data_IF_208950911894
#
_entry.id   IF_208950911894
#
_cell.length_a   1.000
_cell.length_b   1.000
_cell.length_c   1.000
_cell.angle_alpha   90.00
_cell.angle_beta   90.00
_cell.angle_gamma   90.00
#
_symmetry.space_group_name_H-M   'P 1'
#
loop_
_entity.id
_entity.type
_entity.pdbx_description
1 polymer ?
#
# COMPACT_ATOMS: atom_id res chain seq x y z
N UNK A 1 -21.00 -26.80 -23.00
CA UNK A 1 -20.45 -25.86 -22.29
C UNK A 1 -20.64 -26.40 -20.96
N UNK A 2 -21.93 -26.46 -20.38
CA UNK A 2 -22.54 -26.89 -19.27
C UNK A 2 -22.30 -28.40 -18.59
N UNK A 3 -22.00 -29.05 -19.40
CA UNK A 3 -21.40 -30.71 -18.85
C UNK A 3 -19.85 -30.23 -18.12
N UNK A 4 -18.86 -29.66 -18.86
CA UNK A 4 -17.68 -29.69 -18.51
C UNK A 4 -17.10 -28.92 -16.95
N UNK A 5 -18.66 -28.27 -16.84
CA UNK A 5 -18.36 -27.44 -15.49
C UNK A 5 -18.89 -28.16 -14.38
N UNK A 6 -19.64 -29.20 -14.49
CA UNK A 6 -20.61 -29.95 -13.84
C UNK A 6 -19.39 -31.12 -13.27
N UNK A 7 -18.51 -31.57 -14.49
CA UNK A 7 -17.29 -32.63 -14.10
C UNK A 7 -16.14 -31.45 -13.23
N UNK A 8 -16.02 -30.42 -13.33
CA UNK A 8 -14.95 -29.71 -12.78
C UNK A 8 -15.52 -29.79 -10.92
N UNK A 9 -16.93 -29.39 -10.75
CA UNK A 9 -17.37 -29.35 -9.47
C UNK A 9 -17.08 -30.78 -8.75
N UNK A 10 -17.73 -31.87 -9.50
CA UNK A 10 -17.66 -33.35 -9.34
C UNK A 10 -16.06 -33.39 -8.58
N UNK A 11 -15.01 -33.38 -9.74
CA UNK A 11 -13.72 -33.83 -9.03
C UNK A 11 -13.61 -32.58 -8.19
N UNK A 12 -13.64 -31.18 -7.95
CA UNK A 12 -13.32 -30.41 -6.77
C UNK A 12 -13.77 -30.81 -5.37
N UNK A 13 -15.10 -31.63 -5.84
CA UNK A 13 -16.03 -32.30 -4.30
C UNK A 13 -15.52 -33.53 -3.94
N UNK A 14 -15.10 -34.35 -5.20
CA UNK A 14 -14.05 -35.80 -4.63
C UNK A 14 -12.47 -35.18 -4.10
N UNK A 15 -11.97 -34.43 -4.85
CA UNK A 15 -10.72 -33.61 -4.05
C UNK A 15 -10.72 -33.87 -3.17
N UNK A 16 -11.95 -32.86 -2.36
CA UNK A 16 -12.68 -32.11 -0.90
C UNK A 16 -12.60 -33.16 0.34
N UNK A 17 -13.36 -34.25 -0.49
CA UNK A 17 -13.61 -35.75 -0.19
C UNK A 17 -12.95 -36.06 0.76
N UNK A 18 -11.52 -36.14 -0.24
CA UNK A 18 -10.11 -37.25 0.30
C UNK A 18 -9.68 -36.27 1.01
N UNK A 19 -9.57 -34.77 0.79
CA UNK A 19 -8.70 -34.27 1.94
C UNK A 19 -9.07 -34.36 3.25
N UNK A 20 -10.74 -34.14 3.77
CA UNK A 20 -11.43 -34.73 4.63
C UNK A 20 -11.27 -35.56 5.51
N UNK A 21 -11.18 -36.76 4.66
CA UNK A 21 -10.88 -38.02 4.72
C UNK A 21 -9.03 -38.27 5.41
N UNK A 22 -8.81 -37.81 4.75
CA UNK A 22 -7.16 -37.82 5.43
C UNK A 22 -6.70 -36.95 6.36
N UNK A 23 -7.63 -35.62 6.70
CA UNK A 23 -7.85 -35.12 7.70
C UNK A 23 -7.92 -35.93 9.21
N UNK A 24 -9.22 -36.77 8.96
CA UNK A 24 -9.80 -37.82 9.68
C UNK A 24 -8.70 -38.52 9.85
N UNK A 25 -8.16 -39.09 9.32
CA UNK A 25 -7.37 -40.17 9.38
C UNK A 25 -5.88 -39.65 9.83
N UNK A 26 -5.12 -38.66 9.83
CA UNK A 26 -4.53 -38.14 10.78
C UNK A 26 -4.36 -37.96 12.40
N UNK A 27 -6.01 -37.18 12.46
CA UNK A 27 -6.25 -37.26 13.90
C UNK A 27 -6.89 -38.58 14.36
N UNK A 28 -7.09 -39.65 13.66
CA UNK A 28 -7.42 -41.10 14.20
C UNK A 28 -6.11 -41.64 14.55
N UNK A 29 -5.03 -41.49 13.64
CA UNK A 29 -4.03 -41.77 14.27
C UNK A 29 -3.08 -40.77 15.39
N UNK A 30 -3.42 -40.17 15.58
CA UNK A 30 -2.85 -39.48 16.88
C UNK A 30 -3.25 -39.57 18.03
N UNK A 31 -4.54 -40.38 18.18
CA UNK A 31 -5.00 -41.19 19.75
C UNK A 31 -5.87 -40.09 20.42
N UNK A 32 -5.41 -38.74 20.20
CA UNK A 32 -5.85 -37.97 21.36
C UNK A 32 -7.15 -37.08 20.95
N UNK A 33 -7.81 -37.83 20.03
CA UNK A 33 -9.31 -36.65 19.29
C UNK A 33 -10.41 -36.96 20.37
N UNK A 34 -10.11 -37.15 21.42
CA UNK A 34 -11.41 -36.91 22.33
C UNK A 34 -11.93 -35.40 22.85
N UNK A 35 -11.96 -34.48 22.60
CA UNK A 35 -11.68 -33.27 23.52
C UNK A 35 -12.07 -31.98 22.49
N UNK A 36 -11.11 -31.87 21.19
CA UNK A 36 -11.08 -30.57 20.44
C UNK A 36 -11.00 -30.98 19.23
N UNK A 37 -10.89 -32.11 19.07
CA UNK A 37 -11.20 -32.34 16.83
C UNK A 37 -12.67 -32.24 16.65
N UNK A 38 -13.75 -32.54 17.39
CA UNK A 38 -15.11 -32.42 16.53
C UNK A 38 -15.38 -30.99 16.70
N UNK A 39 -15.15 -30.75 17.34
CA UNK A 39 -15.54 -28.70 17.28
C UNK A 39 -15.13 -27.77 16.53
N UNK A 40 -13.49 -28.45 16.18
CA UNK A 40 -12.81 -27.32 14.95
C UNK A 40 -13.00 -27.80 13.98
N UNK A 41 -13.31 -29.11 13.96
CA UNK A 41 -13.95 -29.85 12.19
C UNK A 41 -15.43 -29.47 11.95
N UNK A 42 -16.20 -29.55 12.93
CA UNK A 42 -17.85 -28.89 12.42
C UNK A 42 -17.50 -27.11 12.55
N UNK A 43 -17.18 -26.08 12.84
CA UNK A 43 -16.56 -25.08 12.94
C UNK A 43 -15.75 -24.72 11.13
N UNK A 44 -14.63 -25.60 11.10
CA UNK A 44 -14.36 -25.76 9.81
C UNK A 44 -15.04 -26.21 8.68
N UNK A 45 -16.34 -26.51 8.82
CA UNK A 45 -17.11 -27.14 8.17
C UNK A 45 -18.38 -26.00 7.89
N UNK A 46 -18.97 -25.65 8.78
CA UNK A 46 -19.60 -24.45 8.96
C UNK A 46 -19.13 -23.52 8.17
N UNK A 47 -17.81 -23.04 8.45
CA UNK A 47 -17.04 -21.44 7.40
C UNK A 47 -17.26 -22.03 6.55
N UNK A 48 -17.12 -22.65 5.85
CA UNK A 48 -16.94 -23.57 3.89
C UNK A 48 -18.09 -23.88 3.88
N UNK A 49 -19.19 -23.99 4.57
CA UNK A 49 -20.91 -24.14 3.77
C UNK A 49 -20.81 -22.66 3.89
N UNK A 50 -20.70 -21.84 4.77
CA UNK A 50 -21.32 -20.67 4.07
C UNK A 50 -20.17 -20.02 3.19
N UNK A 51 -18.98 -20.58 2.63
CA UNK A 51 -18.43 -19.70 1.73
C UNK A 51 -19.17 -20.25 0.37
N UNK A 52 -19.42 -21.80 0.59
CA UNK A 52 -20.06 -21.80 -0.97
C UNK A 52 -21.84 -21.73 -0.98
N UNK A 53 -22.57 -21.32 0.12
CA UNK A 53 -23.63 -20.97 -0.32
C UNK A 53 -23.74 -19.51 -0.11
N UNK A 54 -22.60 -18.70 -0.33
CA UNK A 54 -22.15 -17.28 -0.09
C UNK A 54 -22.29 -17.00 -1.99
N UNK A 55 -22.14 -17.54 -2.91
CA UNK A 55 -21.82 -17.22 -4.13
C UNK A 55 -23.24 -17.17 -5.34
N UNK A 56 -24.13 -16.73 -4.08
CA UNK A 56 -25.15 -16.73 -5.17
C UNK A 56 -25.30 -15.09 -5.25
N UNK A 57 -24.67 -15.29 -6.52
CA UNK A 57 -25.16 -13.34 -7.29
C UNK A 57 -25.21 -12.19 -6.66
N UNK A 58 -24.20 -11.76 -5.32
CA UNK A 58 -24.56 -10.61 -5.13
C UNK A 58 -23.59 -9.58 -5.50
N UNK A 59 -23.60 -8.65 -6.37
CA UNK A 59 -22.66 -7.53 -6.96
C UNK A 59 -22.33 -6.82 -5.44
N UNK A 60 -21.90 -7.35 -4.36
CA UNK A 60 -21.92 -6.65 -2.81
C UNK A 60 -20.32 -6.85 -3.06
N UNK A 61 -19.30 -6.22 -3.38
CA UNK A 61 -17.88 -6.30 -3.33
C UNK A 61 -17.49 -6.83 -2.01
N UNK A 62 -18.29 -6.23 -1.27
CA UNK A 62 -18.42 -6.93 0.77
C UNK A 62 -17.74 -7.76 0.99
N UNK A 63 -18.56 -9.11 0.02
CA UNK A 63 -18.86 -10.16 0.34
C UNK A 63 -17.67 -10.83 -0.33
N UNK A 64 -17.35 -10.34 -1.57
CA UNK A 64 -15.97 -10.80 -2.08
C UNK A 64 -14.77 -10.88 -1.56
N UNK A 65 -14.50 -9.48 -0.67
CA UNK A 65 -13.45 -9.08 0.51
C UNK A 65 -13.43 -9.84 1.53
N UNK A 66 -14.45 -10.39 2.00
CA UNK A 66 -14.45 -11.19 3.15
C UNK A 66 -14.38 -12.62 2.82
N UNK A 67 -14.69 -13.05 1.69
CA UNK A 67 -14.29 -14.41 1.30
C UNK A 67 -12.82 -14.74 0.78
N UNK A 68 -11.98 -13.52 0.25
CA UNK A 68 -10.60 -13.41 0.40
C UNK A 68 -9.87 -13.10 1.48
N UNK A 69 -10.68 -12.21 2.66
CA UNK A 69 -9.97 -12.12 3.55
C UNK A 69 -9.72 -13.80 4.63
N UNK A 70 -10.95 -13.85 4.27
CA UNK A 70 -11.14 -15.77 5.13
C UNK A 70 -10.68 -17.09 4.54
N UNK A 71 -10.28 -16.39 3.18
CA UNK A 71 -9.06 -17.42 2.06
C UNK A 71 -7.85 -17.30 2.65
N UNK A 72 -7.58 -16.10 2.76
CA UNK A 72 -5.86 -15.80 3.44
C UNK A 72 -5.51 -16.02 4.97
N UNK A 73 -6.94 -16.24 5.91
CA UNK A 73 -6.70 -16.48 7.10
C UNK A 73 -6.53 -17.88 7.22
N UNK A 74 -7.29 -18.77 6.33
CA UNK A 74 -7.08 -19.91 5.95
C UNK A 74 -5.73 -20.47 6.06
N UNK A 75 -5.21 -19.42 5.08
CA UNK A 75 -3.85 -20.32 4.18
C UNK A 75 -2.65 -19.81 5.51
N UNK A 76 -3.07 -18.63 6.21
CA UNK A 76 -2.21 -18.82 7.23
C UNK A 76 -2.23 -19.36 8.58
N UNK A 77 -3.70 -20.33 8.92
CA UNK A 77 -3.75 -21.64 9.68
C UNK A 77 -3.22 -22.91 8.95
N UNK A 78 -2.81 -22.64 7.39
CA UNK A 78 -2.88 -23.89 7.06
C UNK A 78 -0.85 -23.95 7.43
N UNK A 79 -0.51 -22.52 6.69
CA UNK A 79 1.16 -22.15 7.09
C UNK A 79 1.50 -22.92 8.76
N UNK A 80 1.03 -22.17 9.65
CA UNK A 80 1.15 -22.08 11.04
C UNK A 80 0.92 -24.06 11.41
N UNK A 81 -0.27 -24.79 10.71
CA UNK A 81 -0.25 -26.13 11.14
C UNK A 81 0.74 -26.73 10.55
N UNK A 82 1.61 -26.51 9.21
CA UNK A 82 2.48 -26.58 8.79
C UNK A 82 3.94 -26.40 9.41
N UNK A 83 4.06 -25.26 10.23
CA UNK A 83 5.32 -24.81 10.74
C UNK A 83 5.07 -25.55 12.02
N UNK A 84 3.88 -25.98 12.62
CA UNK A 84 3.80 -26.32 14.20
C UNK A 84 4.65 -27.83 14.17
N UNK A 85 3.76 -28.30 12.47
CA UNK A 85 3.88 -30.31 12.63
C UNK A 85 5.83 -30.38 12.03
N UNK A 86 6.43 -28.94 11.37
CA UNK A 86 7.85 -29.21 11.12
C UNK A 86 8.69 -29.20 12.71
N UNK A 87 8.14 -27.92 13.45
CA UNK A 87 8.82 -27.79 15.03
C UNK A 87 8.37 -29.22 15.98
N UNK A 88 7.70 -29.99 15.35
CA UNK A 88 7.63 -30.99 16.24
C UNK A 88 8.10 -32.14 16.03
N UNK A 89 8.51 -32.58 14.32
CA UNK A 89 8.83 -33.81 13.77
C UNK A 89 10.23 -33.28 13.64
N UNK A 90 11.60 -33.50 13.99
CA UNK A 90 12.85 -33.48 13.61
C UNK A 90 13.39 -34.18 12.30
N UNK A 91 12.16 -35.29 11.92
CA UNK A 91 12.84 -36.00 10.65
C UNK A 91 11.67 -36.04 9.58
N UNK A 92 11.87 -34.80 8.59
CA UNK A 92 10.61 -34.28 7.72
C UNK A 92 11.05 -33.75 6.81
N UNK A 93 12.17 -33.52 6.07
CA UNK A 93 12.65 -32.54 4.96
C UNK A 93 12.01 -33.09 4.04
N UNK A 94 12.74 -34.24 3.35
CA UNK A 94 12.37 -34.57 2.34
C UNK A 94 10.78 -34.95 1.95
N UNK A 95 9.76 -35.43 2.88
CA UNK A 95 8.40 -35.81 2.51
C UNK A 95 7.29 -34.61 2.25
N UNK A 96 8.06 -33.59 3.12
CA UNK A 96 6.87 -32.19 3.18
C UNK A 96 7.58 -31.43 1.85
N UNK A 97 8.90 -31.54 0.95
CA UNK A 97 9.17 -30.95 -0.27
C UNK A 97 8.48 -31.65 -1.28
N UNK A 98 8.40 -33.01 -1.46
CA UNK A 98 7.18 -33.43 -2.28
C UNK A 98 5.92 -32.96 -2.23
N UNK A 99 5.13 -32.88 -0.91
CA UNK A 99 4.27 -32.41 -0.65
C UNK A 99 3.93 -31.11 -1.38
N UNK A 100 4.80 -30.15 -1.13
CA UNK A 100 4.38 -28.39 -1.62
C UNK A 100 4.91 -28.53 -2.65
N UNK A 101 5.94 -29.00 -3.53
CA UNK A 101 6.07 -29.62 -4.81
C UNK A 101 4.94 -29.74 -5.60
N UNK A 102 4.18 -31.09 -5.35
CA UNK A 102 3.24 -31.54 -5.72
C UNK A 102 1.89 -30.60 -5.55
N UNK A 103 1.90 -29.60 -4.15
CA UNK A 103 1.08 -28.46 -4.24
C UNK A 103 1.34 -27.55 -5.10
N UNK A 104 2.27 -27.27 -5.58
CA UNK A 104 2.49 -25.99 -6.17
C UNK A 104 2.64 -26.37 -7.74
N UNK A 105 2.88 -27.58 -8.50
CA UNK A 105 2.41 -28.18 -9.36
C UNK A 105 0.68 -28.08 -9.54
N UNK A 106 0.10 -28.71 -8.72
CA UNK A 106 -1.10 -28.28 -8.66
C UNK A 106 -1.72 -27.03 -8.97
N UNK A 107 -1.32 -26.39 -8.15
CA UNK A 107 -2.15 -24.79 -8.83
C UNK A 107 -1.41 -24.69 -10.10
N UNK A 108 -0.26 -24.61 -10.21
CA UNK A 108 0.13 -24.31 -11.76
C UNK A 108 -0.51 -24.91 -12.62
N UNK A 109 -0.88 -26.54 -12.39
CA UNK A 109 -2.06 -27.25 -13.34
C UNK A 109 -3.01 -27.05 -13.51
N UNK A 110 -3.75 -25.87 -12.31
CA UNK A 110 -5.11 -25.60 -12.62
C UNK A 110 -5.21 -24.09 -13.26
N UNK A 111 -3.50 -23.24 -13.25
CA UNK A 111 -3.29 -22.71 -14.22
C UNK A 111 -3.58 -22.51 -15.72
N UNK A 112 -3.32 -23.91 -16.25
CA UNK A 112 -3.35 -24.59 -17.75
C UNK A 112 -4.82 -25.17 -17.83
N UNK A 113 -5.69 -24.86 -17.45
CA UNK A 113 -7.31 -25.41 -17.38
C UNK A 113 -7.63 -24.35 -18.33
N UNK A 114 -6.83 -23.17 -18.23
CA UNK A 114 -8.03 -22.23 -19.53
C UNK A 114 -7.45 -23.51 -20.56
N UNK A 115 -8.78 -23.20 -21.94
CA UNK A 115 -8.90 -23.73 -22.75
C UNK A 115 -8.05 -22.82 -24.00
N UNK A 116 -6.83 -23.24 -24.26
CA UNK A 116 -5.99 -23.65 -25.99
C UNK A 116 -5.99 -24.35 -26.38
N UNK A 117 -6.96 -25.21 -27.26
CA UNK A 117 -6.93 -26.24 -27.85
C UNK A 117 -6.80 -25.65 -29.54
N UNK A 118 -5.19 -26.80 -29.79
CA UNK A 118 -5.13 -27.18 -31.29
C UNK A 118 -4.04 -28.36 -31.59
N UNK A 119 -4.65 -29.17 -32.00
CA UNK A 119 -3.72 -29.90 -32.56
C UNK A 119 -4.30 -31.70 -33.09
N UNK A 120 -4.66 -31.84 -34.18
CA UNK A 120 -4.83 -33.03 -35.30
C UNK A 120 -4.81 -34.22 -34.76
N UNK A 121 -5.37 -34.40 -36.18
CA UNK A 121 -5.02 -35.99 -36.93
C UNK A 121 -5.62 -37.34 -36.40
N UNK A 122 -6.41 -38.43 -37.16
CA UNK A 122 -6.47 -39.12 -37.92
C UNK A 122 -7.90 -40.23 -37.85
N UNK A 123 -7.90 -40.49 -39.44
CA UNK A 123 -8.59 -41.58 -39.71
C UNK A 123 -10.62 -41.73 -39.34
N UNK A 124 -11.47 -41.47 -40.70
CA UNK A 124 -12.28 -42.34 -41.53
C UNK A 124 -13.86 -42.14 -41.19
N UNK A 125 -14.75 -41.37 -41.80
CA UNK A 125 -15.45 -41.97 -42.68
C UNK A 125 -16.88 -40.98 -42.77
N UNK A 126 -16.65 -40.41 -43.91
CA UNK A 126 -17.51 -39.41 -45.37
C UNK A 126 -18.62 -39.46 -44.37
N UNK A 127 -19.13 -37.82 -44.48
CA UNK A 127 -20.35 -36.94 -45.60
C UNK A 127 -21.23 -36.42 -44.99
N UNK A 128 -20.90 -34.87 -44.76
CA UNK A 128 -22.20 -33.52 -44.84
C UNK A 128 -22.25 -33.32 -43.52
N UNK A 129 -21.47 -31.70 -44.19
CA UNK A 129 -22.02 -30.67 -42.93
C UNK A 129 -21.04 -29.37 -43.18
N UNK A 130 -20.28 -28.76 -44.21
CA UNK A 130 -19.66 -27.86 -44.35
C UNK A 130 -20.20 -26.47 -44.70
N UNK A 131 -21.48 -25.96 -43.41
CA UNK A 131 -21.63 -24.40 -43.77
C UNK A 131 -21.69 -24.00 -42.41
N UNK A 132 -21.23 -24.44 -41.11
CA UNK A 132 -21.33 -24.40 -39.95
C UNK A 132 -20.39 -23.91 -38.91
N UNK A 133 -19.61 -24.43 -39.78
CA UNK A 133 -18.18 -24.69 -39.54
C UNK A 133 -17.69 -22.86 -39.30
N UNK A 134 -17.58 -22.67 -40.56
CA UNK A 134 -16.82 -21.23 -41.01
C UNK A 134 -17.37 -19.73 -39.91
N UNK A 135 -18.42 -20.03 -39.74
CA UNK A 135 -19.44 -18.81 -38.87
C UNK A 135 -19.13 -18.92 -37.34
N UNK A 136 -18.76 -20.16 -36.84
CA UNK A 136 -18.22 -19.97 -35.45
C UNK A 136 -16.93 -19.95 -35.15
N UNK A 137 -15.86 -20.02 -36.42
CA UNK A 137 -14.74 -19.68 -35.90
C UNK A 137 -14.46 -18.10 -36.13
N UNK A 138 -15.34 -17.38 -37.13
CA UNK A 138 -15.27 -16.07 -37.00
C UNK A 138 -15.88 -15.50 -35.87
N UNK A 139 -16.80 -15.77 -34.73
CA UNK A 139 -17.61 -15.14 -33.76
C UNK A 139 -16.63 -15.74 -32.93
N UNK A 140 -15.78 -16.35 -32.96
CA UNK A 140 -14.88 -17.29 -31.62
C UNK A 140 -13.93 -15.86 -32.05
N UNK A 141 -13.20 -15.46 -33.05
CA UNK A 141 -11.91 -14.33 -33.12
C UNK A 141 -12.57 -12.93 -32.92
N UNK A 142 -13.69 -12.63 -33.38
CA UNK A 142 -14.36 -11.33 -32.96
C UNK A 142 -14.55 -11.24 -31.53
N UNK A 143 -14.84 -12.20 -30.66
CA UNK A 143 -14.81 -12.17 -29.10
C UNK A 143 -13.67 -12.37 -28.74
N UNK A 144 -12.66 -12.87 -28.99
CA UNK A 144 -10.86 -13.12 -28.68
C UNK A 144 -10.47 -11.16 -29.10
N UNK A 145 -10.75 -10.87 -29.93
CA UNK A 145 -10.54 -9.55 -30.08
C UNK A 145 -11.22 -8.29 -29.55
N UNK A 146 -12.68 -8.74 -28.98
CA UNK A 146 -13.32 -7.85 -28.04
C UNK A 146 -12.54 -8.24 -26.65
N UNK A 147 -12.18 -9.01 -26.20
CA UNK A 147 -11.40 -9.14 -25.19
C UNK A 147 -9.96 -8.08 -25.04
N UNK A 148 -9.36 -8.77 -25.97
CA UNK A 148 -7.97 -7.84 -26.13
C UNK A 148 -8.19 -6.44 -26.13
N UNK A 149 -9.21 -5.59 -27.25
CA UNK A 149 -9.52 -4.74 -26.95
C UNK A 149 -9.98 -3.75 -25.52
N UNK A 150 -10.95 -4.91 -25.08
CA UNK A 150 -11.25 -3.93 -24.08
C UNK A 150 -10.22 -4.43 -22.30
N UNK A 151 -9.28 -5.05 -22.82
CA UNK A 151 -7.85 -5.01 -21.59
C UNK A 151 -7.12 -4.26 -22.21
N UNK A 152 -7.23 -3.81 -23.18
CA UNK A 152 -6.07 -2.68 -23.63
C UNK A 152 -6.69 -1.17 -22.98
N UNK A 153 -7.84 -0.93 -23.36
CA UNK A 153 -8.63 0.10 -23.34
C UNK A 153 -8.66 0.09 -21.19
N UNK A 154 -8.97 -0.93 -20.79
CA UNK A 154 -8.31 -1.12 -19.37
C UNK A 154 -7.21 -0.61 -19.05
N UNK A 155 -6.54 -1.16 -19.36
CA UNK A 155 -4.95 -0.83 -19.33
C UNK A 155 -4.41 0.68 -19.59
N UNK A 156 -5.19 1.29 -20.70
CA UNK A 156 -4.96 2.50 -20.92
C UNK A 156 -5.75 3.50 -20.13
N UNK A 157 -6.86 3.46 -19.67
CA UNK A 157 -7.32 3.83 -18.13
C UNK A 157 -6.65 4.00 -17.16
N UNK A 158 -6.45 3.02 -16.68
CA UNK A 158 -5.45 3.06 -15.28
C UNK A 158 -4.16 3.54 -15.91
N UNK A 159 -3.31 3.65 -16.54
CA UNK A 159 -2.11 3.95 -17.30
C UNK A 159 -2.66 5.76 -17.33
N UNK A 160 -3.78 6.34 -17.88
CA UNK A 160 -4.43 7.51 -17.34
C UNK A 160 -4.54 8.23 -16.15
N UNK A 161 -5.13 7.29 -15.06
CA UNK A 161 -5.47 7.43 -14.09
C UNK A 161 -4.04 7.66 -13.00
N UNK A 162 -2.95 6.84 -13.21
CA UNK A 162 -1.73 7.03 -12.73
C UNK A 162 -0.92 8.21 -13.25
N UNK A 163 -0.93 9.21 -14.19
CA UNK A 163 -0.37 9.97 -14.94
C UNK A 163 -1.13 11.20 -14.46
N UNK A 164 -2.56 11.18 -14.52
CA UNK A 164 -3.13 11.77 -13.34
C UNK A 164 -2.98 12.26 -11.99
N UNK A 165 -2.80 11.49 -11.20
CA UNK A 165 -2.56 11.50 -9.90
C UNK A 165 -1.03 11.55 -10.02
N UNK A 166 0.19 11.31 -10.38
CA UNK A 166 1.32 11.33 -10.29
C UNK A 166 2.03 13.22 -10.57
N UNK A 167 0.66 13.86 -11.81
CA UNK A 167 0.29 15.37 -11.46
C UNK A 167 -0.03 16.04 -10.97
N UNK A 168 -1.33 15.47 -10.02
CA UNK A 168 -2.03 16.21 -8.67
C UNK A 168 -0.62 16.18 -7.84
N UNK A 169 0.31 15.25 -7.50
CA UNK A 169 1.42 15.40 -6.49
C UNK A 169 2.36 15.92 -6.70
N UNK A 170 2.69 16.36 -8.05
CA UNK A 170 3.71 17.01 -8.53
C UNK A 170 3.25 19.13 -8.27
N UNK A 171 1.79 18.73 -8.61
CA UNK A 171 1.10 19.99 -8.47
C UNK A 171 1.24 20.90 -7.07
N UNK A 172 0.87 19.81 -6.13
CA UNK A 172 0.86 19.72 -4.72
C UNK A 172 2.54 20.13 -4.13
N UNK A 173 3.26 19.29 -4.41
CA UNK A 173 4.62 19.77 -4.03
C UNK A 173 5.05 21.00 -4.61
N UNK A 174 4.59 21.54 -6.25
CA UNK A 174 5.10 23.16 -6.70
C UNK A 174 4.51 23.98 -5.50
N UNK A 175 3.24 23.91 -4.99
CA UNK A 175 2.50 24.64 -4.47
C UNK A 175 2.95 24.80 -2.69
N UNK A 176 3.30 23.79 -2.24
CA UNK A 176 3.89 23.21 -0.97
C UNK A 176 4.99 24.12 -0.55
N UNK A 177 6.32 24.24 -2.10
CA UNK A 177 7.45 24.63 -2.59
C UNK A 177 7.41 26.11 -2.38
N UNK A 178 6.22 26.58 -3.38
CA UNK A 178 5.98 28.31 -3.14
C UNK A 178 5.52 28.83 -2.10
N UNK A 179 4.65 27.79 -1.10
CA UNK A 179 4.75 28.58 -0.14
C UNK A 179 5.39 28.60 1.19
N UNK A 180 6.48 27.40 1.17
CA UNK A 180 7.47 28.00 1.98
C UNK A 180 8.80 28.78 1.22
N UNK A 181 8.63 29.40 0.13
CA UNK A 181 9.22 30.35 -0.28
C UNK A 181 8.85 32.13 0.08
N UNK A 182 7.35 32.17 -0.11
CA UNK A 182 6.36 33.44 0.41
C UNK A 182 6.53 33.18 2.39
N UNK A 183 6.63 32.17 2.83
CA UNK A 183 7.26 32.09 4.62
C UNK A 183 8.90 32.65 4.67
N UNK A 184 9.39 31.80 4.42
CA UNK A 184 10.62 32.44 4.33
C UNK A 184 11.32 33.76 3.63
N UNK A 185 10.51 34.74 2.84
CA UNK A 185 10.25 35.64 2.28
C UNK A 185 9.72 37.00 3.40
N UNK A 186 8.19 36.38 3.40
CA UNK A 186 7.83 37.33 4.81
C UNK A 186 8.96 37.58 6.19
N UNK A 187 9.29 36.29 6.69
CA UNK A 187 10.09 35.82 7.65
C UNK A 187 11.25 36.80 7.47
N UNK A 188 12.44 36.76 6.63
CA UNK A 188 13.16 37.38 6.05
C UNK A 188 12.49 39.33 5.72
N UNK A 189 11.51 39.80 5.35
CA UNK A 189 10.72 41.07 5.69
C UNK A 189 10.71 41.47 7.09
N UNK A 190 9.82 40.73 7.79
CA UNK A 190 9.92 40.80 9.15
C UNK A 190 11.46 40.98 9.88
N UNK A 191 12.48 40.41 10.05
CA UNK A 191 13.72 40.55 9.90
C UNK A 191 14.58 41.80 9.71
N UNK A 192 14.15 42.31 8.51
CA UNK A 192 14.90 43.46 8.52
C UNK A 192 13.53 44.73 8.59
N UNK A 193 12.69 44.69 9.31
CA UNK A 193 11.99 45.61 10.22
C UNK A 193 12.21 45.72 11.54
N UNK A 194 12.90 44.62 12.10
CA UNK A 194 13.28 44.27 13.76
C UNK A 194 14.72 45.18 13.83
N UNK A 195 15.34 45.92 12.90
CA UNK A 195 16.42 46.77 12.84
C UNK A 195 15.98 47.55 13.85
N UNK A 196 16.29 47.76 14.88
CA UNK A 196 16.06 48.96 15.57
C UNK A 196 16.25 50.18 14.84
N UNK A 197 15.08 51.02 14.12
CA UNK A 197 15.16 52.50 13.86
C UNK A 197 15.06 52.85 15.62
N UNK A 198 16.61 53.20 16.15
CA UNK A 198 16.43 54.05 17.36
C UNK A 198 16.68 54.98 16.86
N UNK A 199 15.54 55.96 16.80
CA UNK A 199 15.07 57.24 16.92
C UNK A 199 13.97 57.94 17.82
N UNK A 200 14.36 57.70 18.83
CA UNK A 200 14.24 58.66 20.34
C UNK A 200 15.75 58.98 20.18
N UNK A 201 16.41 60.26 19.61
CA UNK A 201 17.43 60.97 19.81
C UNK A 201 17.09 61.89 21.00
N UNK A 202 15.82 62.24 21.61
CA UNK A 202 15.75 63.18 22.47
C UNK A 202 17.08 63.74 22.42
N UNK A 203 17.13 64.69 22.16
CA UNK A 203 18.82 65.06 22.49
C UNK A 203 19.22 65.37 24.52
N UNK A 204 19.77 64.71 24.62
CA UNK A 204 19.75 65.29 26.44
C UNK A 204 20.45 65.76 26.46
N UNK A 205 19.89 67.56 26.77
CA UNK A 205 21.02 68.50 26.64
C UNK A 205 21.73 68.61 27.75
N UNK A 206 22.91 67.87 28.66
CA UNK A 206 23.85 68.01 29.76
C UNK A 206 24.63 69.32 29.91
N UNK A 207 24.67 70.23 31.09
CA UNK A 207 25.32 71.65 31.61
C UNK A 207 26.59 70.86 31.83
N UNK A 208 27.10 69.94 32.02
CA UNK A 208 28.61 70.01 32.95
C UNK A 208 28.33 67.84 32.97
N UNK A 209 29.69 67.67 33.18
CA UNK A 209 30.06 66.06 33.42
C UNK A 209 29.18 65.88 34.66
N UNK A 210 29.10 66.38 35.72
CA UNK A 210 28.40 66.14 37.14
C UNK A 210 26.76 65.74 36.87
N UNK A 211 26.06 66.37 36.02
CA UNK A 211 24.76 66.33 35.67
C UNK A 211 24.29 64.73 34.92
N UNK A 212 25.97 64.13 34.02
CA UNK A 212 25.85 63.12 32.98
C UNK A 212 26.24 61.68 34.09
N UNK A 213 26.87 62.16 35.10
CA UNK A 213 26.80 61.15 36.06
C UNK A 213 26.51 60.93 37.14
N UNK A 214 25.21 62.14 37.53
CA UNK A 214 23.60 61.84 38.47
C UNK A 214 22.78 61.05 37.08
N UNK A 215 22.91 61.40 35.96
CA UNK A 215 21.93 60.63 35.24
C UNK A 215 22.62 58.93 34.94
N UNK A 216 23.64 58.30 35.53
CA UNK A 216 24.76 56.98 35.46
C UNK A 216 24.31 56.88 33.70
N UNK A 217 24.83 58.12 32.90
CA UNK A 217 25.24 57.90 31.67
C UNK A 217 26.40 58.47 31.45
N UNK A 218 27.35 58.43 32.46
CA UNK A 218 29.03 58.33 32.17
C UNK A 218 29.75 56.68 31.48
N UNK A 219 30.80 56.93 30.82
CA UNK A 219 30.53 57.74 29.97
C UNK A 219 29.88 58.19 28.66
N UNK A 220 30.18 59.43 28.26
CA UNK A 220 29.49 59.30 27.12
C UNK A 220 30.07 59.29 25.44
N UNK A 221 29.95 58.46 25.20
CA UNK A 221 31.02 58.26 23.59
C UNK A 221 30.19 59.18 22.64
N UNK A 222 30.91 59.77 21.63
CA UNK A 222 30.72 60.95 19.94
C UNK A 222 29.79 59.64 19.45
N UNK A 223 28.78 60.38 18.98
CA UNK A 223 27.46 59.41 18.55
C UNK A 223 26.78 59.21 19.61
N UNK A 224 26.56 59.25 20.68
CA UNK A 224 25.25 59.09 21.67
C UNK A 224 24.70 60.24 22.12
N UNK A 225 23.56 60.26 22.29
CA UNK A 225 22.44 61.54 22.35
C UNK A 225 23.11 62.06 24.15
N UNK A 226 22.97 63.11 23.79
CA UNK A 226 24.17 63.91 24.85
C UNK A 226 25.20 64.24 24.88
N UNK A 227 26.08 63.60 24.42
CA UNK A 227 27.18 63.97 23.89
C UNK A 227 27.46 65.12 22.85
N UNK A 228 28.12 66.20 23.87
CA UNK A 228 28.57 67.49 23.07
C UNK A 228 30.42 67.45 23.40
N UNK A 229 30.74 68.02 22.65
CA UNK A 229 32.32 68.74 22.44
C UNK A 229 32.74 69.44 23.64
N UNK A 230 31.35 70.40 24.06
CA UNK A 230 31.76 70.77 25.48
C UNK A 230 32.07 69.81 27.04
N UNK A 231 31.79 68.48 26.91
CA UNK A 231 31.77 67.87 27.91
C UNK A 231 32.81 67.00 27.71
N UNK A 232 33.98 66.75 26.43
CA UNK A 232 34.71 66.24 26.16
C UNK A 232 35.77 67.14 26.04
N UNK A 233 36.94 67.11 27.48
CA UNK A 233 37.79 68.80 27.34
C UNK A 233 39.04 67.91 26.51
N UNK A 234 38.96 66.52 26.57
CA UNK A 234 40.34 66.23 25.72
C UNK A 234 40.28 65.88 24.42
N UNK A 235 39.17 65.83 23.77
CA UNK A 235 38.31 65.43 22.90
C UNK A 235 38.85 64.42 21.48
N UNK A 236 38.96 63.02 22.70
CA UNK A 236 39.19 61.75 22.30
C UNK A 236 38.07 60.88 21.95
N UNK A 237 37.31 61.41 22.00
CA UNK A 237 35.14 60.92 21.63
C UNK A 237 34.99 60.44 22.70
N UNK A 238 35.55 60.82 24.27
CA UNK A 238 35.00 59.78 25.15
C UNK A 238 34.39 61.18 26.45
N UNK A 239 33.54 61.63 26.64
CA UNK A 239 32.97 62.54 27.69
C UNK A 239 32.78 62.02 28.85
N UNK A 240 33.30 63.01 30.13
CA UNK A 240 33.17 62.43 31.03
C UNK A 240 33.33 61.43 31.88
N UNK A 241 35.08 60.84 31.46
CA UNK A 241 35.35 59.40 31.59
C UNK A 241 36.20 59.20 32.93
N UNK A 242 36.35 60.33 33.46
CA UNK A 242 36.51 61.17 34.80
C UNK A 242 35.87 61.52 36.18
#
# INVERSE_FOLDING_TARGET
MAILSNIGAALFFIAFILLILCIISFFKKNGKAKQYGRPTVILFMISIILIVTGTTKSEHPVIEFFAILSFILFIFFLVLAILSVIKKTGVAKKQFIITAVLFVIFVALLGISAPSSEKTTATSTKVASNNEEQKDSEKKKELEKKEADEKTQKQEDEKRLAEEQARKQEDEKRQADEQARKQQEEQKAQQAQTQPANGNTDSAYYKNCAAVRAAGKAPLHKGQPGYSSHLDRDGDGIACEK
#
